data_IF_576935893404
#
_entry.id   IF_576935893404
#
_cell.length_a   1.000
_cell.length_b   1.000
_cell.length_c   1.000
_cell.angle_alpha   90.00
_cell.angle_beta   90.00
_cell.angle_gamma   90.00
#
_symmetry.space_group_name_H-M   'P 1'
#
loop_
_entity.id
_entity.type
_entity.pdbx_description
1 polymer ?
#
# COMPACT_ATOMS: atom_id res chain seq x y z
N UNK A 1 10.91 -31.58 -32.41
CA UNK A 1 9.77 -30.08 -32.79
C UNK A 1 10.22 -29.62 -31.64
N UNK A 2 10.16 -28.11 -31.86
CA UNK A 2 10.67 -26.99 -31.00
C UNK A 2 8.91 -26.27 -30.38
N UNK A 3 9.10 -26.27 -28.94
CA UNK A 3 8.03 -26.00 -28.73
C UNK A 3 8.32 -24.78 -28.05
N UNK A 4 7.67 -23.48 -28.44
CA UNK A 4 7.41 -22.35 -27.89
C UNK A 4 7.52 -22.37 -26.33
N UNK A 5 7.80 -21.47 -25.33
CA UNK A 5 8.09 -21.80 -23.90
C UNK A 5 6.55 -21.07 -23.74
N UNK A 6 5.93 -21.01 -22.48
CA UNK A 6 4.69 -20.53 -22.13
C UNK A 6 4.82 -19.15 -22.13
N UNK A 7 3.88 -18.45 -21.96
CA UNK A 7 3.96 -16.86 -21.84
C UNK A 7 4.56 -16.73 -20.22
N UNK A 8 3.79 -17.39 -19.58
CA UNK A 8 4.75 -17.23 -17.76
C UNK A 8 6.12 -17.79 -17.96
N UNK A 9 6.66 -18.87 -18.52
CA UNK A 9 7.38 -18.53 -18.62
C UNK A 9 9.09 -17.68 -19.60
N UNK A 10 8.02 -17.36 -20.41
CA UNK A 10 8.89 -16.06 -21.22
C UNK A 10 8.84 -14.94 -20.21
N UNK A 11 8.11 -14.40 -19.35
CA UNK A 11 7.96 -13.36 -18.60
C UNK A 11 8.58 -13.54 -17.09
N UNK A 12 9.42 -13.46 -16.29
CA UNK A 12 10.05 -13.52 -14.92
C UNK A 12 8.73 -13.10 -14.06
N UNK A 13 8.27 -14.07 -13.16
CA UNK A 13 7.02 -13.41 -12.43
C UNK A 13 7.48 -12.82 -11.18
N UNK A 14 7.17 -12.28 -10.78
CA UNK A 14 7.34 -11.43 -8.95
C UNK A 14 6.91 -12.43 -8.16
N UNK A 15 8.50 -12.77 -7.42
CA UNK A 15 7.97 -13.29 -6.22
C UNK A 15 7.12 -13.16 -5.53
N UNK A 16 5.73 -14.62 -4.94
CA UNK A 16 5.33 -15.04 -4.51
C UNK A 16 5.21 -13.86 -3.31
N UNK A 17 4.30 -12.93 -2.40
CA UNK A 17 4.64 -12.50 -1.38
C UNK A 17 4.24 -13.21 -0.21
N UNK A 18 4.54 -13.24 1.13
CA UNK A 18 4.51 -13.85 2.71
C UNK A 18 2.69 -13.24 2.74
N UNK A 19 1.75 -13.91 3.04
CA UNK A 19 1.02 -13.27 3.35
C UNK A 19 0.06 -12.89 4.18
N UNK A 20 1.50 -12.49 5.38
CA UNK A 20 1.41 -12.24 6.54
C UNK A 20 2.67 -11.77 6.30
N UNK A 21 2.76 -9.60 6.91
CA UNK A 21 3.95 -8.88 7.09
C UNK A 21 4.38 -9.40 8.32
N UNK A 22 5.66 -9.73 8.59
CA UNK A 22 6.27 -9.88 9.48
C UNK A 22 7.44 -9.44 9.98
N UNK A 23 7.80 -8.08 9.04
CA UNK A 23 8.76 -6.97 9.23
C UNK A 23 8.25 -5.76 10.07
N UNK A 24 8.58 -5.63 11.36
CA UNK A 24 8.55 -4.31 12.09
C UNK A 24 7.98 -3.04 11.08
N UNK A 25 7.33 -2.48 11.02
CA UNK A 25 7.61 -1.07 10.62
C UNK A 25 7.85 0.02 11.31
N UNK A 26 9.04 0.51 11.49
CA UNK A 26 9.56 1.01 12.43
C UNK A 26 9.10 2.88 11.85
N UNK A 27 8.97 3.83 12.44
CA UNK A 27 8.86 5.02 11.66
C UNK A 27 9.34 5.26 10.48
N UNK A 28 11.05 5.21 10.56
CA UNK A 28 11.99 5.59 9.66
C UNK A 28 11.90 4.86 8.35
N UNK A 29 11.76 3.16 8.72
CA UNK A 29 10.94 2.82 7.65
C UNK A 29 10.05 2.77 6.80
N UNK A 30 8.91 2.64 7.78
CA UNK A 30 7.49 2.97 7.38
C UNK A 30 7.31 4.50 6.55
N UNK A 31 7.87 5.71 6.71
CA UNK A 31 8.02 6.27 5.66
C UNK A 31 8.68 6.17 4.65
N UNK A 32 10.12 5.77 4.19
CA UNK A 32 10.50 5.13 3.17
C UNK A 32 9.90 4.35 2.72
N UNK A 33 9.19 3.35 2.95
CA UNK A 33 8.13 2.61 2.36
C UNK A 33 6.85 3.30 1.95
N UNK A 34 6.23 4.51 3.02
CA UNK A 34 5.30 5.05 2.10
C UNK A 34 5.79 5.98 1.17
N UNK A 35 6.93 6.50 1.13
CA UNK A 35 7.22 7.37 -0.34
C UNK A 35 7.52 6.68 -1.37
N UNK A 36 7.86 5.00 -0.89
CA UNK A 36 7.62 4.32 -2.37
C UNK A 36 6.63 4.06 -2.85
N UNK A 37 5.32 3.78 -2.02
CA UNK A 37 4.06 3.75 -2.93
C UNK A 37 3.66 4.79 -3.09
N UNK A 38 3.69 6.12 -2.37
CA UNK A 38 3.42 7.40 -3.23
C UNK A 38 3.91 7.40 -4.40
N UNK A 39 5.19 7.43 -5.01
CA UNK A 39 5.75 7.63 -5.86
C UNK A 39 5.34 6.65 -6.74
N UNK A 40 4.79 5.30 -6.93
CA UNK A 40 4.10 4.48 -7.58
C UNK A 40 2.94 4.96 -8.22
N UNK A 41 1.69 5.49 -7.01
CA UNK A 41 1.01 5.90 -6.53
C UNK A 41 0.57 7.13 -7.82
N UNK A 42 1.37 7.83 -7.88
CA UNK A 42 1.98 9.18 -8.54
C UNK A 42 1.76 8.75 -9.64
N UNK A 43 2.76 7.90 -10.33
CA UNK A 43 3.08 7.07 -11.54
C UNK A 43 1.85 6.71 -12.25
N UNK A 44 1.16 5.80 -11.91
CA UNK A 44 0.15 4.84 -11.94
C UNK A 44 -1.47 5.99 -12.05
N UNK A 45 -1.71 6.62 -11.36
CA UNK A 45 -2.58 7.69 -11.55
C UNK A 45 -2.34 9.17 -12.38
N UNK A 46 -1.07 8.90 -12.42
CA UNK A 46 -0.71 10.42 -13.10
C UNK A 46 -1.74 11.95 -13.03
N UNK A 47 -1.92 11.71 -11.05
CA UNK A 47 -2.00 12.50 -10.61
C UNK A 47 -1.39 12.28 -8.81
N UNK A 48 -1.67 13.62 -7.88
CA UNK A 48 -1.54 13.39 -6.75
C UNK A 48 -2.58 12.07 -6.15
N UNK A 49 -2.66 11.65 -5.62
CA UNK A 49 -3.41 10.25 -4.99
C UNK A 49 -3.63 10.51 -3.04
N UNK A 50 -4.45 10.80 -2.72
CA UNK A 50 -4.69 10.86 -1.11
C UNK A 50 -5.48 9.32 -0.59
N UNK A 51 -4.75 8.88 -0.06
CA UNK A 51 -5.20 7.60 1.41
C UNK A 51 -5.21 8.04 2.36
N UNK A 52 -6.96 7.34 3.30
CA UNK A 52 -6.99 8.08 4.24
C UNK A 52 -5.89 6.29 5.23
N UNK A 53 -5.70 6.72 6.00
CA UNK A 53 -4.83 5.56 6.90
C UNK A 53 -5.41 6.00 8.40
N UNK A 54 -5.41 4.53 8.93
CA UNK A 54 -5.58 4.82 10.58
C UNK A 54 -5.03 4.04 11.68
N UNK A 55 -5.37 3.42 12.77
CA UNK A 55 -4.75 2.58 13.59
C UNK A 55 -3.09 2.82 13.68
N UNK A 56 -2.11 1.95 14.38
CA UNK A 56 -0.93 1.91 14.61
C UNK A 56 -0.13 2.70 13.83
N UNK A 57 -0.28 2.68 12.49
CA UNK A 57 0.50 3.88 11.95
C UNK A 57 0.35 4.50 11.81
N UNK A 58 -0.79 5.33 12.34
CA UNK A 58 -0.63 6.49 12.66
C UNK A 58 -0.04 7.00 14.01
N UNK A 59 -0.01 6.35 14.82
CA UNK A 59 0.42 6.27 16.12
C UNK A 59 2.14 6.59 15.83
N UNK A 60 2.47 5.77 14.85
CA UNK A 60 3.93 5.35 14.37
C UNK A 60 4.47 6.84 13.66
N UNK A 61 3.56 7.33 13.29
CA UNK A 61 4.07 8.34 11.96
C UNK A 61 4.66 9.58 12.84
N UNK A 62 3.49 9.32 14.35
CA UNK A 62 2.80 10.68 14.63
C UNK A 62 3.93 11.02 15.11
N UNK A 63 4.77 12.18 15.47
CA UNK A 63 5.78 12.80 16.87
C UNK A 63 5.45 12.55 17.61
N UNK A 64 3.94 13.10 18.26
CA UNK A 64 3.26 12.74 19.49
C UNK A 64 3.00 11.64 20.32
N UNK A 65 3.66 10.69 19.67
CA UNK A 65 2.95 9.07 19.88
C UNK A 65 4.44 8.11 20.22
N UNK A 66 5.54 8.63 21.13
CA UNK A 66 6.80 8.06 21.16
C UNK A 66 6.90 7.15 21.66
N UNK A 67 5.29 6.33 22.49
CA UNK A 67 5.45 5.12 23.07
C UNK A 67 5.47 4.34 21.95
N UNK A 68 4.98 4.09 20.68
CA UNK A 68 4.89 3.31 19.90
C UNK A 68 5.99 3.22 18.61
N UNK A 69 6.75 2.01 19.10
CA UNK A 69 7.65 2.38 17.78
C UNK A 69 7.51 1.71 16.47
N UNK A 70 6.78 0.74 16.68
CA UNK A 70 6.39 0.09 15.16
C UNK A 70 5.09 -0.94 15.25
N UNK A 71 4.68 -0.57 14.04
CA UNK A 71 3.77 -1.45 13.73
C UNK A 71 3.69 -2.32 12.61
N UNK A 72 2.79 -4.13 12.74
CA UNK A 72 2.98 -4.67 11.72
C UNK A 72 2.56 -4.31 10.50
N UNK A 73 1.30 -3.58 10.14
CA UNK A 73 0.61 -3.46 9.19
C UNK A 73 0.36 -1.52 9.07
N UNK A 74 -0.29 -1.06 8.02
CA UNK A 74 -0.96 0.11 7.53
C UNK A 74 -2.36 -0.25 7.21
N UNK A 75 -3.81 -0.02 8.28
CA UNK A 75 -4.95 0.17 8.33
C UNK A 75 -5.52 1.40 7.22
N UNK A 76 -6.15 0.69 5.89
CA UNK A 76 -6.30 2.39 4.99
C UNK A 76 -7.94 1.86 4.46
N UNK A 77 -8.31 3.18 4.44
CA UNK A 77 -10.21 2.81 3.80
C UNK A 77 -10.15 2.75 2.53
N UNK A 78 -10.20 1.33 2.22
CA UNK A 78 -9.81 1.51 0.50
C UNK A 78 -11.69 1.53 -0.30
N UNK A 79 -12.88 1.69 0.38
CA UNK A 79 -14.04 2.01 0.04
C UNK A 79 -14.49 3.37 -0.49
N UNK A 80 -13.54 4.12 0.37
CA UNK A 80 -13.94 6.10 0.12
C UNK A 80 -12.74 5.86 -0.71
N UNK A 81 -11.91 5.35 -1.30
CA UNK A 81 -11.12 5.82 -2.13
C UNK A 81 -11.10 5.16 -3.43
N UNK A 82 -11.78 3.85 -3.02
CA UNK A 82 -12.28 3.76 -5.01
C UNK A 82 -13.42 4.56 -5.44
N UNK A 83 -14.40 4.57 -4.09
CA UNK A 83 -15.54 5.80 -4.95
C UNK A 83 -15.27 6.71 -5.25
N UNK A 84 -14.10 7.59 -4.88
CA UNK A 84 -13.62 8.91 -5.35
C UNK A 84 -12.86 8.87 -6.75
N UNK A 85 -11.96 7.87 -6.66
CA UNK A 85 -10.97 8.08 -7.73
C UNK A 85 -12.07 7.29 -9.28
N UNK A 86 -13.15 6.50 -8.77
CA UNK A 86 -13.49 6.06 -10.37
C UNK A 86 -14.64 7.29 -10.32
N UNK A 87 -15.12 8.15 -9.56
CA UNK A 87 -16.01 9.15 -10.00
C UNK A 87 -14.76 10.11 -10.56
N UNK A 88 -13.66 10.18 -10.32
CA UNK A 88 -12.79 10.87 -11.00
C UNK A 88 -12.35 10.43 -12.88
N UNK A 89 -13.05 9.17 -13.37
CA UNK A 89 -12.45 8.63 -14.14
C UNK A 89 -11.73 7.38 -14.59
N UNK A 90 -11.48 6.58 -13.20
CA UNK A 90 -10.24 5.94 -12.87
C UNK A 90 -11.65 4.44 -12.57
N UNK A 91 -12.16 3.87 -13.99
CA UNK A 91 -12.90 2.25 -13.46
C UNK A 91 -12.36 1.16 -12.58
N UNK A 92 -10.49 1.59 -12.83
CA UNK A 92 -9.91 0.15 -11.73
C UNK A 92 -9.15 0.94 -11.03
N UNK A 93 -9.64 1.72 -10.34
CA UNK A 93 -9.08 2.33 -9.20
C UNK A 93 -8.50 1.28 -8.06
N UNK A 94 -9.18 0.45 -7.40
CA UNK A 94 -8.71 -0.12 -6.46
C UNK A 94 -7.82 -1.47 -7.15
N UNK A 95 -8.21 -1.73 -8.32
CA UNK A 95 -6.81 -2.35 -8.46
C UNK A 95 -5.58 -2.12 -9.03
N UNK A 96 -5.46 -0.60 -9.32
CA UNK A 96 -4.39 -0.08 -9.42
C UNK A 96 -3.37 0.18 -8.35
N UNK A 97 -4.28 0.41 -6.73
CA UNK A 97 -3.84 0.91 -5.73
C UNK A 97 -3.44 -0.52 -5.37
N UNK A 98 -4.35 -1.87 -5.53
CA UNK A 98 -3.62 -2.77 -4.91
C UNK A 98 -2.28 -3.23 -5.69
N UNK A 99 -2.21 -2.95 -6.92
CA UNK A 99 -1.16 -3.62 -7.86
C UNK A 99 0.00 -2.50 -7.19
N UNK A 100 -0.14 -1.51 -7.03
CA UNK A 100 0.90 -0.37 -6.07
C UNK A 100 1.46 -0.66 -4.75
N UNK A 101 0.68 -1.44 -3.93
CA UNK A 101 0.70 -2.16 -2.98
C UNK A 101 1.20 -3.19 -2.85
N UNK A 102 1.40 -4.16 -3.47
CA UNK A 102 1.90 -5.77 -3.70
C UNK A 102 3.31 -4.94 -4.40
N UNK A 103 3.58 -4.45 -5.38
CA UNK A 103 5.09 -4.04 -6.02
C UNK A 103 6.08 -3.43 -4.70
N UNK A 104 4.91 -2.31 -4.45
CA UNK A 104 5.77 -1.75 -2.61
C UNK A 104 6.37 -2.81 -1.93
N UNK A 105 5.11 -3.72 -1.44
CA UNK A 105 5.41 -5.22 -0.81
C UNK A 105 6.57 -6.03 -1.53
N UNK A 106 6.68 -5.97 -2.78
CA UNK A 106 7.75 -6.87 -3.17
C UNK A 106 9.41 -6.21 -3.56
N UNK A 107 9.26 -5.38 -3.65
CA UNK A 107 11.12 -4.05 -3.33
C UNK A 107 11.43 -4.08 -1.80
N UNK A 108 10.24 -3.71 -1.11
CA UNK A 108 10.90 -4.23 0.10
C UNK A 108 10.77 -5.66 1.17
N UNK A 109 10.47 -6.67 0.33
CA UNK A 109 10.45 -8.11 1.03
C UNK A 109 9.19 -8.29 2.17
N UNK A 110 8.30 -7.14 2.15
CA UNK A 110 7.31 -7.40 2.81
C UNK A 110 5.66 -8.87 3.04
N UNK A 111 5.38 -8.46 3.47
CA UNK A 111 3.83 -9.47 3.55
C UNK A 111 3.07 -8.72 2.92
N UNK A 112 2.30 -9.52 2.13
CA UNK A 112 0.99 -9.06 1.16
C UNK A 112 0.04 -7.97 2.51
N UNK A 113 -0.03 -8.52 3.31
CA UNK A 113 -1.15 -7.42 4.10
C UNK A 113 -0.37 -6.52 4.65
N UNK A 114 0.65 -6.52 4.10
CA UNK A 114 1.47 -4.63 5.22
C UNK A 114 0.74 -3.81 4.99
N UNK A 115 -0.11 -3.86 3.76
CA UNK A 115 -1.20 -1.89 3.96
C UNK A 115 -2.40 -3.01 3.46
N UNK A 116 -3.59 -3.20 3.96
CA UNK A 116 -4.71 -3.59 3.96
C UNK A 116 -6.16 -2.74 4.57
N UNK A 117 -7.03 -3.00 4.01
CA UNK A 117 -8.30 -2.71 4.77
C UNK A 117 -9.60 -3.28 5.46
N UNK A 118 -8.38 -4.50 6.33
CA UNK A 118 -9.46 -5.43 7.11
C UNK A 118 -10.51 -4.82 8.01
N UNK A 119 -9.56 -3.61 8.32
CA UNK A 119 -10.67 -2.66 9.40
C UNK A 119 -11.34 -1.52 9.35
N UNK A 120 -11.61 -1.89 7.56
CA UNK A 120 -12.24 -0.69 6.94
C UNK A 120 -13.76 -0.36 7.62
N UNK A 121 -14.38 -1.07 8.11
CA UNK A 121 -15.45 -0.60 9.19
C UNK A 121 -15.40 -0.08 10.40
N UNK A 122 -14.01 -0.38 11.17
CA UNK A 122 -13.97 0.45 12.18
C UNK A 122 -13.69 1.68 12.45
N UNK A 123 -14.84 2.12 13.56
CA UNK A 123 -14.26 3.64 13.18
C UNK A 123 -12.95 4.27 14.12
N UNK A 124 -11.84 4.42 13.33
CA UNK A 124 -10.53 5.14 13.34
C UNK A 124 -10.46 6.01 14.40
N UNK A 125 -10.00 5.61 15.57
CA UNK A 125 -9.41 6.45 16.31
C UNK A 125 -8.58 7.99 16.47
N UNK A 126 -7.70 7.48 15.14
CA UNK A 126 -6.77 8.38 14.74
C UNK A 126 -7.00 8.58 13.16
N UNK A 127 -7.21 9.74 12.05
CA UNK A 127 -6.94 9.33 10.60
C UNK A 127 -5.85 10.21 10.11
N UNK A 128 -5.30 9.84 9.23
CA UNK A 128 -3.92 10.98 8.66
C UNK A 128 -4.42 10.24 6.83
N UNK A 129 -3.70 11.78 6.47
CA UNK A 129 -3.91 11.16 5.02
C UNK A 129 -2.72 11.45 4.50
N UNK A 130 -2.07 10.00 3.39
CA UNK A 130 -0.90 10.32 2.88
C UNK A 130 -1.61 11.00 1.55
N UNK A 131 -1.05 11.39 0.71
CA UNK A 131 -0.75 11.82 -0.21
C UNK A 131 0.44 11.68 -1.15
N UNK A 132 0.47 11.30 -2.88
CA UNK A 132 1.33 10.94 -3.83
C UNK A 132 2.01 12.10 -3.50
N UNK A 133 3.44 12.30 -3.47
CA UNK A 133 3.83 13.43 -4.12
C UNK A 133 3.85 13.67 -5.74
N UNK A 134 3.85 14.79 -6.18
CA UNK A 134 4.10 14.77 -7.93
C UNK A 134 5.21 14.84 -8.13
#
# INVERSE_FOLDING_TARGET
>A
MWTSPSPIEAFPRAPALKPINDIPLTRSFLKTVLNNLSERLYRSFRQQVRLVVHGGAVMVLHPSFTHRESTQDVDYIHRSFETEYRALGFTDAGERLRSCIAETAAKFNLGADWMNDHSDAALPMALECVSSKP
#
